data_IF_786873401959
#
_entry.id   IF_786873401959
#
_cell.length_a   1.000
_cell.length_b   1.000
_cell.length_c   1.000
_cell.angle_alpha   90.00
_cell.angle_beta   90.00
_cell.angle_gamma   90.00
#
_symmetry.space_group_name_H-M   'P 1'
#
loop_
_entity.id
_entity.type
_entity.pdbx_description
1 polymer ?
#
# COMPACT_ATOMS: atom_id res chain seq x y z
N UNK A 1 20.24 88.18 -19.63
CA UNK A 1 19.85 86.98 -20.83
C UNK A 1 20.48 85.54 -19.80
N UNK A 2 19.55 84.75 -18.70
CA UNK A 2 20.04 83.87 -18.30
C UNK A 2 19.47 82.55 -18.74
N UNK A 3 19.93 81.45 -19.54
CA UNK A 3 19.65 80.35 -19.42
C UNK A 3 19.47 78.93 -18.49
N UNK A 4 18.97 78.93 -17.97
CA UNK A 4 19.06 77.58 -17.08
C UNK A 4 19.26 76.14 -18.14
N UNK A 5 19.99 75.99 -17.79
CA UNK A 5 20.16 74.35 -17.97
C UNK A 5 19.48 73.34 -17.53
N UNK A 6 18.52 72.83 -17.60
CA UNK A 6 17.34 71.69 -16.36
C UNK A 6 17.99 70.07 -16.87
N UNK A 7 19.27 69.70 -16.02
CA UNK A 7 19.56 68.42 -16.11
C UNK A 7 18.17 67.34 -15.76
N UNK A 8 17.54 66.72 -16.78
CA UNK A 8 16.91 65.36 -16.70
C UNK A 8 17.74 64.16 -16.34
N UNK A 9 17.75 63.42 -15.21
CA UNK A 9 18.38 62.58 -14.46
C UNK A 9 17.38 61.39 -14.82
N UNK A 10 17.50 60.65 -15.96
CA UNK A 10 17.00 58.66 -15.64
C UNK A 10 17.52 58.43 -15.46
N UNK A 11 16.21 57.79 -14.18
CA UNK A 11 16.56 56.68 -13.23
C UNK A 11 16.00 55.20 -14.11
N UNK A 12 16.92 54.73 -14.00
CA UNK A 12 17.16 53.25 -14.39
C UNK A 12 16.47 52.23 -13.15
N UNK A 13 15.58 51.75 -13.26
CA UNK A 13 14.78 50.96 -12.21
C UNK A 13 14.97 49.31 -12.66
N UNK A 14 16.00 48.27 -12.30
CA UNK A 14 16.34 47.58 -12.36
C UNK A 14 15.64 46.33 -11.20
N UNK A 15 14.45 46.17 -12.13
CA UNK A 15 13.76 45.18 -11.38
C UNK A 15 14.47 43.89 -11.27
N UNK A 16 15.21 43.39 -9.93
CA UNK A 16 15.31 41.73 -9.90
C UNK A 16 14.37 40.76 -9.88
N UNK A 17 14.16 40.18 -11.03
CA UNK A 17 12.95 39.16 -11.27
C UNK A 17 13.81 37.85 -10.07
N UNK A 18 13.66 37.50 -8.66
CA UNK A 18 13.59 36.21 -8.49
C UNK A 18 12.73 35.07 -8.82
N UNK A 19 13.57 34.17 -9.43
CA UNK A 19 12.95 33.04 -10.37
C UNK A 19 13.39 32.39 -9.03
N UNK A 20 11.85 32.01 -7.93
CA UNK A 20 11.97 30.92 -7.11
C UNK A 20 11.49 29.53 -8.34
N UNK A 21 12.77 29.31 -8.36
CA UNK A 21 12.64 27.30 -8.74
C UNK A 21 11.85 26.41 -8.00
N UNK A 22 10.62 25.88 -8.13
CA UNK A 22 10.10 25.08 -7.08
C UNK A 22 10.53 23.59 -7.37
N UNK A 23 11.51 23.26 -6.71
CA UNK A 23 11.59 21.68 -6.55
C UNK A 23 10.71 21.19 -6.44
N UNK A 24 9.80 20.23 -7.45
CA UNK A 24 9.18 19.45 -7.52
C UNK A 24 9.88 18.41 -7.09
N UNK A 25 9.62 17.72 -5.86
CA UNK A 25 9.83 16.56 -5.61
C UNK A 25 9.14 15.36 -6.34
N UNK A 26 9.84 14.46 -6.85
CA UNK A 26 9.12 13.80 -7.87
C UNK A 26 8.53 12.82 -6.35
N UNK A 27 7.40 12.50 -6.17
CA UNK A 27 6.86 11.43 -5.42
C UNK A 27 7.75 10.06 -6.07
N UNK A 28 8.40 9.37 -5.00
CA UNK A 28 9.56 8.49 -5.92
C UNK A 28 8.18 7.30 -6.46
N UNK A 29 8.27 6.31 -7.24
CA UNK A 29 7.64 5.45 -7.58
C UNK A 29 7.20 4.23 -6.92
N UNK A 30 6.28 4.30 -6.50
CA UNK A 30 5.98 3.03 -5.46
C UNK A 30 6.35 1.48 -5.79
N UNK A 31 6.17 1.40 -7.18
CA UNK A 31 6.58 0.42 -7.79
C UNK A 31 8.32 -0.14 -7.90
N UNK A 32 8.83 0.97 -7.65
CA UNK A 32 10.44 0.75 -7.23
C UNK A 32 10.84 0.27 -6.01
N UNK A 33 9.81 0.04 -4.51
CA UNK A 33 9.80 -0.30 -3.47
C UNK A 33 9.72 -1.85 -3.50
N UNK A 34 10.38 -2.78 -3.45
CA UNK A 34 10.89 -3.83 -2.86
C UNK A 34 11.59 -4.47 -1.32
N UNK A 35 10.80 -5.14 -0.81
CA UNK A 35 11.05 -6.03 0.36
C UNK A 35 12.88 -6.78 0.17
N UNK A 36 13.77 -6.66 0.85
CA UNK A 36 14.83 -7.19 0.31
C UNK A 36 14.89 -8.58 0.35
N UNK A 37 15.42 -9.32 -0.52
CA UNK A 37 15.00 -11.22 -0.85
C UNK A 37 13.74 -11.37 -1.03
N UNK A 38 12.50 -10.34 -1.09
CA UNK A 38 11.49 -10.66 -0.90
C UNK A 38 10.40 -9.96 -2.02
N UNK A 39 9.18 -9.71 -1.65
CA UNK A 39 8.67 -9.30 -2.68
C UNK A 39 8.81 -7.54 -3.49
N UNK A 40 8.64 -7.73 -4.50
CA UNK A 40 8.46 -5.85 -5.17
C UNK A 40 6.88 -5.62 -5.12
N UNK A 41 6.99 -4.33 -4.44
CA UNK A 41 5.36 -3.12 -4.63
C UNK A 41 5.18 -4.09 -6.35
N UNK A 42 5.83 -3.83 -7.35
CA UNK A 42 5.27 -3.47 -8.32
C UNK A 42 4.49 -5.08 -8.99
N UNK A 43 4.97 -6.25 -8.12
CA UNK A 43 4.50 -7.31 -8.53
C UNK A 43 3.04 -7.06 -8.29
N UNK A 44 2.04 -6.50 -7.50
CA UNK A 44 0.94 -5.80 -7.57
C UNK A 44 0.09 -4.77 -8.24
N UNK A 45 1.07 -4.19 -9.27
CA UNK A 45 0.58 -3.17 -9.68
C UNK A 45 -0.77 -3.36 -10.55
N UNK A 46 -1.61 -2.37 -10.01
CA UNK A 46 -3.45 -2.92 -10.62
C UNK A 46 -4.23 -2.88 -9.28
N UNK A 47 -3.38 -3.18 -8.22
CA UNK A 47 -4.30 -3.91 -7.09
C UNK A 47 -5.61 -2.64 -6.47
N UNK A 48 -5.65 -1.96 -6.81
CA UNK A 48 -6.20 -0.77 -6.73
C UNK A 48 -7.60 -1.02 -7.50
N UNK A 49 -7.69 -1.95 -8.44
CA UNK A 49 -9.24 -2.17 -9.24
C UNK A 49 -9.03 -3.95 -8.91
N UNK A 50 -8.43 -4.26 -7.87
CA UNK A 50 -9.37 -5.30 -7.82
C UNK A 50 -10.28 -5.91 -6.94
N UNK A 51 -11.22 -6.65 -6.60
CA UNK A 51 -12.23 -7.09 -5.86
C UNK A 51 -12.16 -7.08 -4.41
N UNK A 52 -13.12 -6.39 -3.98
CA UNK A 52 -12.98 -6.47 -2.32
C UNK A 52 -13.50 -7.98 -2.09
N UNK A 53 -12.89 -8.73 -1.20
CA UNK A 53 -12.64 -9.77 -0.43
C UNK A 53 -13.94 -9.65 0.53
N UNK A 54 -13.50 -8.84 1.67
CA UNK A 54 -13.58 -8.33 2.63
C UNK A 54 -13.21 -7.61 3.75
N UNK A 55 -13.74 -6.88 4.68
CA UNK A 55 -13.14 -5.86 5.24
C UNK A 55 -13.03 -6.39 6.70
N UNK A 56 -11.78 -5.60 7.31
CA UNK A 56 -11.88 -5.72 8.94
C UNK A 56 -11.51 -4.96 9.71
N UNK A 57 -12.02 -4.71 11.20
CA UNK A 57 -11.27 -3.58 12.17
C UNK A 57 -10.93 -4.44 13.36
N UNK A 58 -9.59 -4.08 13.00
CA UNK A 58 -8.96 -3.95 14.54
C UNK A 58 -8.49 -2.96 15.14
N UNK A 59 -8.70 -2.99 16.80
CA UNK A 59 -8.52 -1.83 17.24
C UNK A 59 -8.57 -0.32 16.59
N UNK A 60 -7.45 0.26 16.18
CA UNK A 60 -7.60 1.68 15.36
C UNK A 60 -7.52 1.55 14.02
N UNK A 61 -7.36 0.05 13.34
CA UNK A 61 -7.55 0.26 12.07
C UNK A 61 -8.61 -0.61 11.49
N UNK A 62 -8.99 -0.10 10.32
CA UNK A 62 -10.26 -0.29 9.35
C UNK A 62 -9.20 -1.19 7.95
N UNK A 63 -9.32 -2.32 7.45
CA UNK A 63 -8.88 -2.50 6.19
C UNK A 63 -9.76 -2.92 5.56
N UNK A 64 -9.60 -2.99 4.22
CA UNK A 64 -10.05 -3.07 2.85
C UNK A 64 -9.13 -4.51 2.79
N UNK A 65 -9.74 -5.59 1.91
CA UNK A 65 -8.82 -7.29 1.72
C UNK A 65 -9.48 -7.02 0.24
N UNK A 66 -8.34 -7.25 -0.35
CA UNK A 66 -8.81 -7.10 -2.09
C UNK A 66 -8.07 -8.22 -2.61
N UNK A 67 -8.89 -8.75 -3.93
CA UNK A 67 -8.28 -10.28 -4.30
C UNK A 67 -8.23 -9.69 -5.98
N UNK A 68 -7.32 -10.46 -6.35
CA UNK A 68 -7.40 -10.55 -8.15
C UNK A 68 -7.98 -11.61 -8.67
N UNK A 69 -8.28 -11.50 -10.12
CA UNK A 69 -9.21 -12.49 -10.34
C UNK A 69 -9.04 -13.67 -10.21
N UNK A 70 -7.71 -14.59 -9.98
CA UNK A 70 -7.42 -15.65 -9.74
C UNK A 70 -7.96 -15.89 -8.45
N UNK A 71 -7.33 -14.98 -7.54
CA UNK A 71 -8.08 -15.22 -6.04
C UNK A 71 -9.90 -15.39 -5.82
N UNK A 72 -10.56 -14.08 -6.92
CA UNK A 72 -11.54 -14.35 -6.57
C UNK A 72 -12.77 -15.44 -7.27
N UNK A 73 -12.17 -16.04 -8.50
CA UNK A 73 -12.66 -17.09 -9.37
C UNK A 73 -12.28 -18.43 -8.00
N UNK A 74 -10.79 -18.24 -7.14
CA UNK A 74 -10.77 -19.67 -6.69
C UNK A 74 -11.52 -19.64 -5.41
N UNK A 75 -11.95 -18.29 -4.45
CA UNK A 75 -13.27 -18.46 -3.42
C UNK A 75 -14.55 -18.84 -3.79
N UNK A 76 -14.82 -18.05 -5.46
CA UNK A 76 -16.20 -18.77 -6.18
C UNK A 76 -16.38 -20.34 -6.16
N UNK A 77 -14.89 -20.62 -5.99
CA UNK A 77 -14.97 -22.30 -6.80
C UNK A 77 -14.90 -22.82 -5.27
N UNK A 78 -14.83 -22.39 -4.22
CA UNK A 78 -15.14 -23.00 -2.80
C UNK A 78 -13.73 -23.10 -2.35
N UNK A 79 -12.79 -22.54 -2.60
CA UNK A 79 -11.96 -22.71 -2.02
C UNK A 79 -11.42 -21.86 -0.62
N UNK A 80 -10.60 -21.81 0.27
CA UNK A 80 -10.07 -22.97 0.38
C UNK A 80 -11.31 -24.30 1.37
N UNK A 81 -12.16 -24.04 1.43
CA UNK A 81 -13.34 -24.65 2.33
C UNK A 81 -13.86 -25.86 1.70
N UNK A 82 -13.26 -26.10 0.65
CA UNK A 82 -13.36 -27.88 -0.97
C UNK A 82 -12.12 -28.35 0.27
N UNK A 83 -11.06 -27.92 0.75
CA UNK A 83 -9.49 -28.36 1.13
C UNK A 83 -8.72 -28.40 0.26
N UNK A 84 -9.34 -27.69 -0.98
CA UNK A 84 -7.88 -27.13 -2.11
C UNK A 84 -7.36 -26.15 -2.25
N UNK A 85 -6.14 -26.04 -2.54
CA UNK A 85 -5.27 -24.76 -2.07
C UNK A 85 -5.87 -23.86 -3.17
N UNK A 86 -5.32 -22.63 -3.05
CA UNK A 86 -4.78 -21.39 -3.91
C UNK A 86 -4.53 -21.78 -4.99
N UNK A 87 -4.73 -21.17 -6.34
CA UNK A 87 -4.11 -21.39 -7.40
C UNK A 87 -2.45 -20.60 -7.54
N UNK A 88 -1.46 -21.17 -7.79
CA UNK A 88 -0.40 -20.21 -8.57
C UNK A 88 -0.99 -19.03 -9.08
N UNK A 89 -0.36 -17.63 -8.43
CA UNK A 89 -0.72 -16.06 -9.37
C UNK A 89 -2.02 -16.06 -8.56
N UNK A 90 -2.82 -16.68 -7.43
CA UNK A 90 -3.60 -15.45 -6.77
C UNK A 90 -2.60 -14.64 -5.87
N UNK A 91 -3.46 -13.63 -6.07
CA UNK A 91 -2.58 -12.41 -4.72
C UNK A 91 -3.97 -11.67 -4.07
N UNK A 92 -3.39 -11.06 -3.25
CA UNK A 92 -4.04 -10.36 -2.35
C UNK A 92 -3.36 -9.11 -1.54
N UNK A 93 -4.35 -8.24 -1.73
CA UNK A 93 -4.06 -6.61 -0.97
C UNK A 93 -4.77 -6.91 0.44
N UNK A 94 -3.97 -6.24 1.65
CA UNK A 94 -4.96 -5.58 2.64
C UNK A 94 -4.44 -4.05 3.00
N UNK A 95 -5.31 -3.45 2.92
CA UNK A 95 -4.89 -2.07 2.27
C UNK A 95 -5.56 -1.72 3.96
N UNK A 96 -4.09 -0.95 4.93
CA UNK A 96 -4.76 -0.47 5.97
C UNK A 96 -5.10 1.49 6.56
N UNK A 97 -6.24 1.50 7.15
CA UNK A 97 -6.03 3.52 7.21
C UNK A 97 -6.50 2.82 8.54
N UNK A 98 -6.17 4.15 9.75
CA UNK A 98 -6.21 4.52 10.76
C UNK A 98 -7.63 5.28 10.43
N UNK A 99 -8.47 4.19 11.35
CA UNK A 99 -9.89 4.29 11.28
C UNK A 99 -10.35 6.02 12.07
N UNK A 100 -10.94 6.76 11.55
CA UNK A 100 -11.55 8.00 11.81
C UNK A 100 -13.51 8.27 12.09
N UNK A 101 -13.54 8.42 13.06
CA UNK A 101 -14.81 8.50 13.08
C UNK A 101 -15.79 9.40 12.44
N UNK A 102 -16.68 9.12 12.09
CA UNK A 102 -17.63 10.47 11.30
C UNK A 102 -18.49 11.33 12.14
N UNK A 103 -18.69 12.19 13.06
CA UNK A 103 -19.52 12.34 14.34
C UNK A 103 -20.67 13.22 14.00
N UNK A 104 -20.46 13.73 12.82
CA UNK A 104 -21.53 14.62 12.18
C UNK A 104 -22.37 13.68 11.00
N UNK A 105 -22.13 12.13 10.71
CA UNK A 105 -23.29 11.36 10.22
C UNK A 105 -24.29 10.77 11.52
N UNK A 106 -25.31 10.02 11.51
CA UNK A 106 -25.95 9.37 11.38
C UNK A 106 -25.20 8.29 11.96
N UNK A 107 -25.10 7.92 13.07
CA UNK A 107 -24.60 6.53 13.82
C UNK A 107 -23.39 6.66 14.05
N UNK A 108 -22.61 8.08 13.30
CA UNK A 108 -20.95 8.49 14.19
C UNK A 108 -19.96 6.96 13.44
N UNK A 109 -20.01 6.57 11.84
CA UNK A 109 -19.37 5.80 11.46
C UNK A 109 -18.37 5.77 11.64
N UNK A 110 -17.41 4.68 11.77
CA UNK A 110 -15.77 4.76 11.69
C UNK A 110 -15.76 4.22 9.73
N UNK A 111 -14.65 5.61 9.02
CA UNK A 111 -14.61 5.46 8.06
C UNK A 111 -12.84 5.22 7.80
N UNK A 112 -12.43 5.11 6.73
CA UNK A 112 -11.19 4.99 6.44
C UNK A 112 -10.53 6.71 6.62
N UNK A 113 -9.39 6.57 7.23
CA UNK A 113 -8.56 7.88 7.61
C UNK A 113 -7.35 7.67 6.76
N UNK A 114 -6.18 8.09 7.24
CA UNK A 114 -5.19 8.60 6.59
C UNK A 114 -4.47 7.02 6.88
N UNK A 115 -4.32 6.72 5.58
CA UNK A 115 -3.05 5.09 4.97
C UNK A 115 -2.08 5.02 6.16
N UNK A 116 -2.11 4.01 6.27
CA UNK A 116 -1.20 3.23 7.26
C UNK A 116 -0.04 2.10 6.39
N UNK A 117 -0.75 1.56 6.30
CA UNK A 117 0.35 -0.02 5.32
C UNK A 117 -0.13 -0.45 4.09
N UNK A 118 -0.09 -1.20 3.29
CA UNK A 118 -0.57 -2.05 2.63
C UNK A 118 0.73 -3.68 2.56
N UNK A 119 -0.25 -4.34 2.64
CA UNK A 119 0.29 -5.88 3.41
C UNK A 119 -0.38 -6.69 2.09
N UNK A 120 0.75 -7.45 1.37
CA UNK A 120 0.70 -8.05 0.26
C UNK A 120 0.64 -9.70 0.25
N UNK A 121 0.18 -10.61 -0.21
CA UNK A 121 0.36 -11.90 -0.53
C UNK A 121 0.40 -12.44 -1.80
N UNK A 122 1.11 -13.46 -2.41
CA UNK A 122 1.30 -14.39 -3.45
C UNK A 122 1.00 -15.25 -3.66
N UNK A 123 0.54 -16.44 -4.05
CA UNK A 123 0.61 -17.75 -4.23
C UNK A 123 1.38 -18.13 -5.82
N UNK A 124 2.76 -18.76 -5.34
CA UNK A 124 3.52 -19.04 -6.43
C UNK A 124 4.21 -20.40 -5.30
N UNK A 125 3.80 -21.49 -5.83
CA UNK A 125 4.52 -22.72 -4.90
C UNK A 125 5.64 -23.13 -5.32
N UNK A 126 6.20 -22.62 -6.35
CA UNK A 126 7.64 -23.21 -6.57
C UNK A 126 8.32 -22.14 -5.91
N UNK A 127 8.26 -20.90 -6.19
CA UNK A 127 9.15 -19.26 -5.28
C UNK A 127 9.07 -20.02 -4.13
N UNK A 128 7.96 -19.78 -3.52
CA UNK A 128 7.86 -20.37 -2.35
C UNK A 128 7.79 -21.24 -1.30
N UNK A 129 7.91 -22.51 -1.64
CA UNK A 129 7.46 -23.83 -1.15
C UNK A 129 8.00 -24.14 0.41
N UNK A 130 8.94 -23.45 1.03
CA UNK A 130 8.85 -22.94 2.37
C UNK A 130 7.97 -22.13 3.00
N UNK A 131 7.24 -21.31 3.14
CA UNK A 131 6.16 -21.02 3.41
C UNK A 131 5.19 -21.33 3.04
N UNK A 132 4.78 -22.58 2.49
CA UNK A 132 3.51 -23.25 2.28
C UNK A 132 3.06 -22.66 0.77
N UNK A 133 3.66 -22.35 -0.10
CA UNK A 133 3.59 -21.22 -1.48
C UNK A 133 3.47 -20.09 -1.80
N UNK A 134 2.95 -19.25 -0.07
CA UNK A 134 2.51 -18.22 -0.26
C UNK A 134 3.90 -16.78 -0.16
N UNK A 135 4.06 -15.89 -0.99
CA UNK A 135 4.93 -15.21 -0.32
C UNK A 135 4.31 -13.49 -0.11
N UNK A 136 4.94 -12.72 1.29
CA UNK A 136 4.25 -12.21 2.12
C UNK A 136 4.86 -10.55 1.66
N UNK A 137 4.44 -9.85 2.04
CA UNK A 137 5.47 -8.62 1.95
C UNK A 137 4.29 -7.38 2.77
N UNK A 138 4.89 -6.30 3.45
CA UNK A 138 4.47 -5.73 4.28
C UNK A 138 4.70 -3.91 3.41
N UNK A 139 4.51 -2.97 3.17
CA UNK A 139 4.75 -1.98 2.99
C UNK A 139 4.17 -0.89 3.52
N UNK A 140 4.74 0.32 4.44
CA UNK A 140 4.61 1.27 5.15
C UNK A 140 4.43 2.09 4.72
N UNK A 141 3.19 3.23 4.39
CA UNK A 141 2.82 4.63 3.63
C UNK A 141 3.83 5.49 4.88
N UNK A 142 4.52 6.75 3.81
CA UNK A 142 4.56 7.71 4.63
C UNK A 142 3.94 8.88 4.17
N UNK A 143 2.99 9.72 4.91
CA UNK A 143 2.10 10.67 4.43
C UNK A 143 3.15 11.90 4.42
N UNK A 144 4.00 12.03 4.93
CA UNK A 144 5.34 13.18 5.01
C UNK A 144 5.59 13.25 3.48
N UNK A 145 5.99 12.60 2.76
CA UNK A 145 6.16 12.46 1.76
C UNK A 145 6.09 11.31 0.61
N UNK A 146 4.62 11.24 0.49
CA UNK A 146 4.09 10.62 -0.03
C UNK A 146 4.21 9.16 -0.71
N UNK A 147 5.19 8.66 -0.08
CA UNK A 147 5.90 7.42 -0.21
C UNK A 147 6.21 6.26 0.70
N UNK A 148 6.11 4.50 -0.42
CA UNK A 148 6.27 3.70 0.55
C UNK A 148 7.76 3.14 0.32
N UNK A 149 8.15 2.55 1.68
CA UNK A 149 9.08 1.59 2.23
C UNK A 149 8.58 0.31 2.34
N UNK A 150 9.53 -0.68 2.52
CA UNK A 150 9.19 -1.90 3.27
C UNK A 150 9.05 -1.56 4.77
N UNK A 151 7.87 -2.22 5.46
CA UNK A 151 6.88 -2.18 6.33
C UNK A 151 8.37 -2.61 7.40
N UNK A 152 8.94 -4.03 6.98
CA UNK A 152 9.67 -4.96 8.13
C UNK A 152 10.80 -4.98 7.18
N UNK A 153 11.74 -4.48 8.17
CA UNK A 153 13.52 -4.60 7.50
C UNK A 153 14.12 -5.37 8.95
N UNK A 154 13.43 -6.57 9.85
CA UNK A 154 14.13 -6.81 10.56
C UNK A 154 13.90 -8.38 10.25
N UNK A 155 14.96 -8.80 10.50
CA UNK A 155 15.27 -10.93 10.31
C UNK A 155 14.61 -11.42 11.32
N UNK A 156 13.58 -10.95 12.40
CA UNK A 156 12.93 -11.66 13.49
C UNK A 156 11.24 -12.14 12.85
N UNK A 157 11.60 -13.53 12.74
CA UNK A 157 9.86 -13.89 12.92
C UNK A 157 9.22 -13.51 13.73
N UNK A 158 7.69 -12.99 13.17
CA UNK A 158 6.84 -13.33 12.10
C UNK A 158 7.21 -11.96 10.68
N UNK A 159 7.89 -11.29 10.93
CA UNK A 159 8.62 -10.28 10.38
C UNK A 159 10.00 -10.02 9.77
N UNK A 160 10.35 -11.18 8.64
CA UNK A 160 11.36 -11.54 8.16
C UNK A 160 11.17 -10.39 7.06
N UNK A 161 12.57 -9.99 6.58
CA UNK A 161 12.37 -9.35 5.45
C UNK A 161 13.07 -10.00 4.01
N UNK A 162 12.57 -11.29 3.93
CA UNK A 162 12.34 -11.51 3.11
C UNK A 162 10.58 -12.36 3.24
N UNK A 163 10.28 -12.52 2.00
CA UNK A 163 9.01 -13.18 1.53
C UNK A 163 8.07 -13.87 2.18
N UNK A 164 8.76 -14.25 3.60
CA UNK A 164 7.92 -14.73 4.68
C UNK A 164 7.64 -14.07 5.96
N UNK A 165 7.49 -12.71 5.42
CA UNK A 165 6.85 -11.48 6.74
C UNK A 165 5.67 -12.01 6.94
N UNK A 166 5.24 -12.36 8.18
CA UNK A 166 3.61 -12.80 8.35
C UNK A 166 3.43 -14.45 7.92
N UNK A 167 4.52 -15.05 7.86
CA UNK A 167 4.08 -16.48 7.33
C UNK A 167 3.49 -17.26 8.63
N UNK A 168 4.61 -16.41 9.86
CA UNK A 168 4.47 -17.76 11.18
C UNK A 168 3.13 -17.31 11.80
N UNK A 169 2.48 -16.11 11.81
CA UNK A 169 1.12 -15.76 11.69
C UNK A 169 0.25 -16.47 10.94
N UNK A 170 0.21 -16.51 9.62
CA UNK A 170 -0.37 -17.02 8.80
C UNK A 170 -0.65 -18.95 9.09
N UNK A 171 0.35 -19.36 9.79
CA UNK A 171 -0.05 -20.91 9.75
C UNK A 171 -0.29 -21.32 10.62
N UNK A 172 -1.30 -20.51 11.35
CA UNK A 172 -2.44 -20.98 12.69
C UNK A 172 -3.75 -21.32 11.88
N UNK A 173 -3.73 -21.01 10.13
CA UNK A 173 -4.87 -21.37 9.40
C UNK A 173 -4.37 -21.68 8.14
N UNK A 174 -3.23 -22.71 8.51
CA UNK A 174 -2.53 -23.88 7.25
C UNK A 174 -3.67 -24.36 6.65
N UNK A 175 -4.82 -25.02 7.84
CA UNK A 175 -6.21 -25.80 7.22
C UNK A 175 -6.78 -25.22 6.27
N UNK A 176 -6.76 -23.95 5.93
CA UNK A 176 -7.19 -22.86 4.99
C UNK A 176 -6.20 -22.57 3.75
N UNK A 177 -5.23 -23.19 3.60
CA UNK A 177 -4.22 -22.90 2.49
C UNK A 177 -3.65 -21.58 3.50
N UNK A 178 -3.72 -21.02 4.34
CA UNK A 178 -2.51 -19.42 4.97
C UNK A 178 -3.66 -18.90 5.01
N UNK A 179 -5.03 -18.64 4.75
CA UNK A 179 -6.01 -17.50 3.98
C UNK A 179 -6.73 -17.46 5.30
N UNK A 180 -6.78 -16.21 6.21
CA UNK A 180 -7.46 -15.95 7.47
C UNK A 180 -8.89 -15.68 6.88
N UNK A 181 -8.97 -14.67 5.49
CA UNK A 181 -10.02 -14.46 4.91
C UNK A 181 -11.33 -14.90 4.87
N UNK A 182 -12.35 -14.71 4.57
CA UNK A 182 -13.60 -15.32 4.43
C UNK A 182 -14.69 -14.81 3.17
N UNK A 183 -15.05 -15.16 1.76
CA UNK A 183 -15.35 -14.61 1.11
C UNK A 183 -17.05 -14.72 1.35
N UNK A 184 -17.48 -13.76 1.72
CA UNK A 184 -18.84 -13.48 2.47
C UNK A 184 -19.77 -13.36 0.89
N UNK A 185 -20.91 -14.07 1.11
CA UNK A 185 -22.38 -13.65 0.77
C UNK A 185 -22.56 -12.11 -0.27
N UNK A 186 -22.71 -11.62 -1.10
CA UNK A 186 -23.05 -10.50 -1.77
C UNK A 186 -24.39 -10.23 -2.42
#
# INVERSE_FOLDING_TARGET
MNRKSTFMTLGISVSLAVLTTAVAVSAGDRYSVKVPGGLSFSEFKGYETWQVISLSHNGEKLAAILGNPAMIQAFKAGIPANGKPFPDGAKMAKIHWIATSKTAYPGAPAVAGPLHDIDFMVKDSQRFADSGGWGYGAFEFNEATDTFRPGNTSDSPPQANDAKCGFGCHTIVKNRDYVFTEFPKR
#
